data_IF_238802885197
#
_entry.id   IF_238802885197
#
_cell.length_a   1.000
_cell.length_b   1.000
_cell.length_c   1.000
_cell.angle_alpha   90.00
_cell.angle_beta   90.00
_cell.angle_gamma   90.00
#
_symmetry.space_group_name_H-M   'P 1'
#
loop_
_entity.id
_entity.type
_entity.pdbx_description
1 polymer ?
#
# COMPACT_ATOMS: atom_id res chain seq x y z
N UNK A 1 -1.34 32.39 0.27
CA UNK A 1 -1.00 31.08 0.57
C UNK A 1 -2.06 30.20 0.17
N UNK A 2 -1.49 30.03 -1.32
CA UNK A 2 -2.83 29.66 -2.10
C UNK A 2 -2.36 29.00 -3.21
N UNK A 3 -2.55 27.78 -3.33
CA UNK A 3 -2.30 26.66 -4.59
C UNK A 3 -1.28 26.40 -4.92
N UNK A 4 -0.91 24.66 -5.17
CA UNK A 4 -1.66 24.40 -6.28
C UNK A 4 -1.10 22.23 -6.04
N UNK A 5 -2.81 22.36 -5.94
CA UNK A 5 -3.35 21.25 -6.04
C UNK A 5 -3.34 20.83 -7.88
N UNK A 6 -1.94 20.77 -8.80
CA UNK A 6 -2.69 20.08 -10.14
C UNK A 6 -1.05 19.50 -10.36
N UNK A 7 -1.55 18.18 -9.90
CA UNK A 7 -0.97 17.00 -10.44
C UNK A 7 -0.77 15.59 -10.38
N UNK A 8 -2.32 15.68 -10.90
CA UNK A 8 -3.38 14.31 -10.88
C UNK A 8 -4.22 14.64 -12.35
N UNK A 9 -3.48 14.03 -13.20
CA UNK A 9 -4.30 13.90 -14.35
C UNK A 9 -3.35 12.31 -14.80
N UNK A 10 -5.10 11.43 -14.84
CA UNK A 10 -4.85 10.11 -15.16
C UNK A 10 -4.89 9.74 -16.46
N UNK A 11 -3.97 9.35 -17.53
CA UNK A 11 -4.02 8.86 -19.02
C UNK A 11 -4.82 8.04 -18.68
N UNK A 12 -5.40 7.70 -20.31
CA UNK A 12 -6.76 6.49 -20.84
C UNK A 12 -5.70 4.94 -20.57
N UNK A 13 -4.30 5.24 -20.03
CA UNK A 13 -3.92 4.18 -20.15
C UNK A 13 -3.27 3.54 -18.58
N UNK A 14 -3.67 4.55 -17.12
CA UNK A 14 -3.74 3.90 -15.67
C UNK A 14 -2.45 4.41 -15.31
N UNK A 15 -1.71 5.49 -16.12
CA UNK A 15 -0.27 6.24 -15.48
C UNK A 15 -0.43 7.20 -14.73
N UNK A 16 0.58 7.21 -13.73
CA UNK A 16 0.59 8.00 -12.83
C UNK A 16 1.95 8.59 -12.82
N UNK A 17 1.79 10.17 -13.04
CA UNK A 17 3.36 10.73 -12.54
C UNK A 17 3.04 11.84 -11.09
N UNK A 18 4.26 11.74 -10.17
CA UNK A 18 4.81 12.84 -8.98
C UNK A 18 5.83 13.17 -9.07
N UNK A 19 5.32 14.72 -9.01
CA UNK A 19 6.98 15.48 -8.50
C UNK A 19 6.34 16.15 -7.20
N UNK A 20 7.68 15.56 -5.98
CA UNK A 20 7.02 16.42 -4.65
C UNK A 20 8.88 17.17 -4.58
N UNK A 21 8.43 17.83 -3.85
CA UNK A 21 9.58 18.85 -2.85
C UNK A 21 10.47 17.90 -2.15
N UNK A 22 11.33 19.20 -1.15
CA UNK A 22 12.69 18.58 -0.65
C UNK A 22 12.90 17.66 0.55
N UNK A 23 12.31 16.95 0.89
CA UNK A 23 11.97 15.67 1.95
C UNK A 23 12.16 14.27 1.20
N UNK A 24 13.04 13.68 1.36
CA UNK A 24 13.99 12.65 0.43
C UNK A 24 13.73 11.07 1.56
N UNK A 25 12.30 10.97 1.43
CA UNK A 25 12.12 9.39 1.92
C UNK A 25 11.91 8.54 0.95
N UNK A 26 12.36 7.58 -0.07
CA UNK A 26 12.37 6.82 -1.12
C UNK A 26 10.87 5.73 -0.77
N UNK A 27 9.82 6.16 -0.83
CA UNK A 27 9.25 5.08 -1.22
C UNK A 27 8.73 5.30 -2.47
N UNK A 28 9.67 4.24 -3.39
CA UNK A 28 9.55 4.10 -4.54
C UNK A 28 7.68 3.56 -4.70
N UNK A 29 7.19 4.19 -5.22
CA UNK A 29 6.12 3.75 -5.90
C UNK A 29 6.34 2.21 -6.92
N UNK A 30 7.42 1.63 -6.53
CA UNK A 30 7.61 -0.01 -7.52
C UNK A 30 6.72 -0.97 -6.68
N UNK A 31 6.20 -0.63 -5.80
CA UNK A 31 5.30 -1.93 -5.16
C UNK A 31 3.84 -2.06 -5.14
N UNK A 32 3.07 -1.14 -4.54
CA UNK A 32 1.92 -0.63 -4.95
C UNK A 32 1.20 0.74 -5.41
N UNK A 33 -0.07 0.25 -6.24
CA UNK A 33 -0.45 2.08 -6.37
C UNK A 33 -0.75 2.90 -4.80
N UNK A 34 -0.85 1.80 -4.13
CA UNK A 34 -1.27 3.28 -2.80
C UNK A 34 -0.81 2.69 -1.70
N UNK A 35 -0.36 3.78 -0.84
CA UNK A 35 0.92 3.53 0.57
C UNK A 35 -0.67 4.07 1.89
N UNK A 36 -1.05 2.66 2.35
CA UNK A 36 -1.79 3.35 3.21
C UNK A 36 -1.49 3.36 5.13
N UNK A 37 -2.03 3.80 5.80
CA UNK A 37 -1.64 4.23 7.35
C UNK A 37 -3.07 4.13 7.90
N UNK A 38 -3.07 3.69 9.61
CA UNK A 38 -3.96 3.80 10.35
C UNK A 38 -4.53 5.00 10.18
N UNK A 39 -5.56 5.08 10.71
CA UNK A 39 -6.60 6.75 10.56
C UNK A 39 -5.58 6.91 12.35
N UNK A 40 -6.15 8.29 12.60
CA UNK A 40 -6.08 8.99 14.22
C UNK A 40 -6.63 8.24 15.24
N UNK A 41 -7.55 6.87 15.01
CA UNK A 41 -8.48 6.31 16.03
C UNK A 41 -8.09 5.10 15.57
N UNK A 42 -7.10 4.53 15.29
CA UNK A 42 -6.40 3.14 14.61
C UNK A 42 -7.39 2.29 14.35
N UNK A 43 -8.90 2.68 13.73
CA UNK A 43 -10.11 1.79 13.93
C UNK A 43 -10.45 1.81 11.76
N UNK A 44 -9.52 2.41 11.22
CA UNK A 44 -9.22 2.36 9.52
C UNK A 44 -8.39 2.37 9.02
N UNK A 45 -7.97 2.32 8.06
CA UNK A 45 -6.52 2.73 6.79
C UNK A 45 -7.11 3.68 5.99
N UNK A 46 -6.03 4.59 5.76
CA UNK A 46 -6.31 5.67 5.27
C UNK A 46 -4.93 5.75 4.13
N UNK A 47 -5.40 5.92 3.01
CA UNK A 47 -4.10 6.28 1.52
C UNK A 47 -3.48 7.34 1.56
N UNK A 48 -2.49 7.51 1.87
CA UNK A 48 -1.61 8.74 1.44
C UNK A 48 -2.23 10.01 0.89
N UNK A 49 -3.13 9.63 0.31
CA UNK A 49 -4.18 10.87 -0.81
C UNK A 49 -5.20 11.40 0.26
N UNK A 50 -5.22 10.42 1.52
CA UNK A 50 -6.16 10.99 2.29
C UNK A 50 -7.70 10.48 1.80
N UNK A 51 -7.64 9.17 1.55
CA UNK A 51 -8.95 8.62 1.13
C UNK A 51 -9.19 7.24 2.18
N UNK A 52 -9.97 6.90 2.62
CA UNK A 52 -10.36 6.01 3.18
C UNK A 52 -10.05 4.79 2.44
N UNK A 53 -9.33 3.69 2.93
CA UNK A 53 -9.85 2.41 2.16
C UNK A 53 -11.19 1.59 2.47
N UNK A 54 -11.86 1.00 1.33
CA UNK A 54 -13.28 0.14 1.49
C UNK A 54 -12.91 -0.62 2.23
N UNK A 55 -14.02 -1.38 2.78
CA UNK A 55 -14.07 -3.04 3.72
C UNK A 55 -13.04 -3.75 3.09
N UNK A 56 -11.89 -4.35 3.84
CA UNK A 56 -11.09 -5.25 3.76
C UNK A 56 -11.51 -6.59 3.18
N UNK A 57 -10.88 -6.81 1.50
CA UNK A 57 -11.28 -8.26 1.35
C UNK A 57 -10.27 -8.81 1.30
N UNK A 58 -8.94 -8.68 1.43
CA UNK A 58 -8.01 -9.96 2.06
C UNK A 58 -6.54 -8.59 2.35
N UNK A 59 -6.14 -9.29 3.73
CA UNK A 59 -4.71 -9.01 3.82
C UNK A 59 -3.64 -9.90 2.97
N UNK A 60 -2.21 -9.37 2.63
CA UNK A 60 -1.42 -9.94 2.11
C UNK A 60 0.01 -10.18 2.30
N UNK A 61 0.63 -10.77 2.67
CA UNK A 61 1.98 -10.70 3.15
C UNK A 61 3.26 -11.53 2.50
N UNK A 62 3.69 -10.33 1.60
CA UNK A 62 5.28 -10.99 1.17
C UNK A 62 6.50 -10.99 1.50
N UNK A 63 7.44 -11.84 1.06
CA UNK A 63 8.39 -12.61 1.62
C UNK A 63 9.51 -11.55 2.38
N UNK A 64 9.31 -9.91 1.99
CA UNK A 64 10.14 -9.29 2.86
C UNK A 64 9.90 -8.59 3.88
N UNK A 65 8.27 -9.27 4.56
CA UNK A 65 7.63 -8.92 5.69
C UNK A 65 6.53 -7.63 4.84
N UNK A 66 6.17 -7.19 4.14
CA UNK A 66 5.37 -5.98 3.78
C UNK A 66 3.88 -6.66 3.76
N UNK A 67 3.23 -5.71 4.40
CA UNK A 67 2.27 -6.07 4.75
C UNK A 67 0.98 -5.79 3.53
N UNK A 68 -0.11 -5.99 3.11
CA UNK A 68 -0.76 -5.51 1.43
C UNK A 68 -1.75 -5.87 2.57
N UNK A 69 -2.98 -4.93 1.48
CA UNK A 69 -4.52 -4.96 1.84
C UNK A 69 -5.11 -4.27 0.63
N UNK A 70 -6.11 -5.17 0.25
CA UNK A 70 -7.05 -5.21 -0.51
C UNK A 70 -7.89 -4.74 -0.19
N UNK A 71 -8.26 -4.08 -0.59
CA UNK A 71 -9.66 -2.96 -0.81
C UNK A 71 -9.73 -2.10 -1.79
N UNK A 72 -11.62 -1.40 -1.88
CA UNK A 72 -11.46 -0.76 -2.85
C UNK A 72 -10.39 0.64 -2.47
N UNK A 73 -9.78 1.50 -3.37
CA UNK A 73 -9.92 1.30 -4.99
C UNK A 73 -8.79 0.50 -5.08
N UNK A 74 -7.81 -0.50 -4.29
CA UNK A 74 -7.16 -1.36 -5.10
C UNK A 74 -5.94 -2.01 -4.24
N UNK A 75 -5.21 -3.00 -4.28
CA UNK A 75 -4.08 -2.82 -3.44
C UNK A 75 -3.53 -1.95 -2.57
N UNK A 76 -3.02 -2.10 -1.45
CA UNK A 76 -2.11 -0.85 -0.98
C UNK A 76 -1.31 -1.51 0.27
N UNK A 77 0.21 -0.96 0.02
CA UNK A 77 1.40 -1.26 1.15
C UNK A 77 1.19 -0.63 2.33
N UNK A 78 0.95 -0.96 3.49
CA UNK A 78 0.90 -0.54 5.14
C UNK A 78 2.42 0.27 5.02
N UNK A 79 2.10 1.21 5.48
CA UNK A 79 3.42 2.18 5.95
C UNK A 79 4.11 1.29 6.88
N UNK A 80 5.62 1.43 7.14
CA UNK A 80 6.75 0.71 8.35
C UNK A 80 5.98 1.61 9.30
N UNK A 81 5.41 2.39 9.71
CA UNK A 81 5.28 2.73 10.94
C UNK A 81 4.13 2.71 11.73
N UNK A 82 3.04 1.89 10.61
CA UNK A 82 2.03 1.33 11.31
C UNK A 82 2.30 0.13 11.28
N UNK A 83 3.00 -0.44 10.67
CA UNK A 83 3.12 -2.26 10.70
C UNK A 83 3.11 -2.64 12.01
N UNK A 84 4.20 -2.26 12.83
CA UNK A 84 4.10 -3.23 14.11
C UNK A 84 2.44 -3.17 15.04
N UNK A 85 2.06 -1.88 14.98
CA UNK A 85 0.20 -1.56 15.74
C UNK A 85 -0.20 -2.38 14.46
N UNK A 86 -0.37 -2.89 13.34
CA UNK A 86 -1.10 -3.67 12.71
C UNK A 86 -1.10 -4.98 13.01
N UNK A 87 0.34 -5.32 13.06
CA UNK A 87 0.88 -6.49 13.47
C UNK A 87 -0.09 -7.44 14.77
N UNK A 88 0.48 -6.52 15.43
CA UNK A 88 0.19 -6.77 17.51
C UNK A 88 -1.74 -7.21 17.20
N UNK A 89 -2.28 -6.20 16.24
CA UNK A 89 -3.53 -6.10 16.21
C UNK A 89 -4.40 -7.51 15.42
N UNK A 90 -3.12 -8.19 14.97
CA UNK A 90 -3.20 -9.30 13.94
C UNK A 90 -3.18 -10.39 15.26
N UNK A 91 -2.56 -10.08 16.02
CA UNK A 91 -1.95 -11.43 17.03
C UNK A 91 -0.66 -11.78 17.47
N UNK A 92 0.42 -11.20 16.14
CA UNK A 92 1.68 -11.38 16.75
C UNK A 92 2.30 -10.61 17.71
N UNK A 93 2.80 -11.21 18.50
CA UNK A 93 3.77 -10.73 19.48
C UNK A 93 4.52 -9.54 19.20
N UNK A 94 4.89 -9.53 17.60
CA UNK A 94 6.03 -8.81 17.49
C UNK A 94 6.04 -8.37 15.62
N UNK A 95 6.86 -7.58 15.14
CA UNK A 95 6.48 -7.24 13.64
C UNK A 95 8.31 -8.40 13.44
N UNK A 96 8.43 -8.96 14.34
CA UNK A 96 9.78 -9.91 13.73
C UNK A 96 9.45 -10.67 12.68
N UNK A 97 10.45 -12.02 12.23
CA UNK A 97 10.24 -13.27 11.29
C UNK A 97 9.29 -14.24 12.32
N UNK A 98 9.33 -14.18 13.28
CA UNK A 98 8.43 -15.23 14.24
C UNK A 98 7.23 -14.90 14.24
N UNK A 99 6.78 -13.21 14.90
CA UNK A 99 5.52 -13.32 14.68
C UNK A 99 4.84 -13.20 13.40
N UNK A 100 5.59 -12.47 12.27
CA UNK A 100 5.11 -12.69 10.73
C UNK A 100 4.70 -14.00 10.85
N UNK A 101 5.76 -15.38 10.59
CA UNK A 101 5.35 -16.53 10.37
C UNK A 101 3.96 -17.12 11.59
N UNK A 102 3.73 -16.61 12.38
CA UNK A 102 2.72 -17.22 13.57
C UNK A 102 1.42 -16.73 12.69
N UNK A 103 1.46 -15.32 12.14
CA UNK A 103 0.32 -14.92 11.63
C UNK A 103 0.38 -15.46 10.43
N UNK A 104 1.18 -15.60 9.44
CA UNK A 104 0.84 -16.19 8.05
C UNK A 104 -0.05 -17.84 8.32
N UNK A 105 0.31 -18.95 9.60
CA UNK A 105 -0.11 -20.16 9.39
C UNK A 105 -1.72 -19.72 9.98
N UNK A 106 -2.32 -18.39 9.92
CA UNK A 106 -3.67 -18.28 10.34
C UNK A 106 -4.68 -17.49 8.94
N UNK A 107 -4.79 -18.63 8.12
CA UNK A 107 -5.81 -18.24 7.03
C UNK A 107 -7.10 -17.36 7.11
N UNK A 108 -7.26 -16.40 8.39
CA UNK A 108 -8.63 -15.60 8.67
C UNK A 108 -7.80 -14.67 10.23
N UNK A 109 -7.90 -13.89 10.23
CA UNK A 109 -7.35 -13.15 10.80
C UNK A 109 -8.19 -12.35 11.91
N UNK A 110 -8.46 -10.95 12.65
CA UNK A 110 -9.55 -10.18 12.97
C UNK A 110 -9.03 -8.89 12.74
N UNK A 111 -9.72 -8.37 11.93
CA UNK A 111 -8.82 -6.76 11.81
C UNK A 111 -10.44 -5.82 11.85
N UNK A 112 -10.06 -4.45 12.63
CA UNK A 112 -11.18 -4.07 12.76
C UNK A 112 -12.84 -4.36 12.90
N UNK A 113 -12.65 -5.71 13.95
CA UNK A 113 -13.60 -6.09 14.35
C UNK A 113 -14.04 -7.03 13.60
N UNK A 114 -14.12 -7.75 12.27
CA UNK A 114 -14.19 -8.44 11.01
C UNK A 114 -12.99 -9.38 10.83
N UNK A 115 -13.67 -10.43 10.10
CA UNK A 115 -12.29 -11.57 9.70
C UNK A 115 -12.08 -11.07 8.27
N UNK A 116 -10.70 -11.44 8.42
CA UNK A 116 -10.41 -11.05 6.84
C UNK A 116 -9.02 -11.89 6.57
N UNK A 117 -9.41 -12.77 5.52
CA UNK A 117 -8.48 -13.54 4.85
C UNK A 117 -6.97 -13.32 5.06
N UNK A 118 -6.29 -13.64 5.47
CA UNK A 118 -4.79 -13.24 5.20
C UNK A 118 -4.36 -14.96 4.26
N UNK A 119 -3.08 -14.46 3.07
CA UNK A 119 -2.46 -14.96 2.54
C UNK A 119 -0.70 -14.35 2.21
N UNK A 120 -0.09 -15.38 1.72
CA UNK A 120 1.14 -15.30 1.20
C UNK A 120 1.07 -14.77 0.15
N UNK A 121 2.26 -13.94 -0.54
CA UNK A 121 2.03 -13.49 -1.91
C UNK A 121 4.22 -13.59 -2.33
N UNK A 122 4.30 -13.21 -3.34
CA UNK A 122 5.60 -12.83 -3.75
C UNK A 122 5.42 -11.49 -4.47
N UNK A 123 6.32 -10.76 -3.75
CA UNK A 123 6.37 -9.38 -4.53
C UNK A 123 6.29 -9.56 -5.99
N UNK A 124 6.61 -9.84 -6.36
CA UNK A 124 6.60 -10.53 -8.11
C UNK A 124 5.39 -10.51 -8.57
N UNK A 125 4.67 -11.12 -8.26
CA UNK A 125 3.20 -12.23 -8.29
C UNK A 125 2.34 -10.42 -8.15
N UNK A 126 2.33 -9.52 -6.86
CA UNK A 126 1.71 -8.54 -6.88
C UNK A 126 0.92 -7.47 -7.99
N UNK A 127 2.18 -7.39 -8.96
CA UNK A 127 1.67 -6.28 -10.41
C UNK A 127 0.64 -7.37 -11.11
N UNK A 128 1.38 -8.33 -11.16
CA UNK A 128 0.54 -9.47 -12.23
C UNK A 128 -0.96 -9.68 -11.64
N UNK A 129 -1.11 -10.17 -10.09
CA UNK A 129 -2.50 -10.22 -9.92
C UNK A 129 -3.50 -9.26 -9.22
N UNK A 130 -2.55 -7.55 -9.53
CA UNK A 130 -3.95 -6.38 -9.75
C UNK A 130 -3.88 -5.97 -11.36
N UNK A 131 -3.35 -6.32 -11.90
CA UNK A 131 -2.88 -5.37 -13.04
C UNK A 131 -2.53 -3.73 -13.00
N UNK A 132 -1.27 -3.67 -12.13
CA UNK A 132 -0.72 -2.56 -12.35
C UNK A 132 0.67 -2.39 -12.63
N UNK A 133 1.07 -1.19 -13.22
CA UNK A 133 2.72 -1.22 -13.38
C UNK A 133 3.19 -0.53 -12.62
N UNK A 134 4.31 -0.90 -12.03
CA UNK A 134 5.18 -0.76 -10.76
C UNK A 134 5.97 0.28 -11.03
N UNK A 135 6.49 0.37 -12.04
CA UNK A 135 7.27 1.06 -13.26
C UNK A 135 6.85 2.15 -14.49
N UNK A 136 5.81 3.13 -14.06
CA UNK A 136 5.54 3.14 -15.65
C UNK A 136 6.67 4.15 -15.78
N UNK A 137 7.53 3.89 -16.88
CA UNK A 137 8.01 4.31 -18.12
C UNK A 137 7.69 5.73 -18.50
N UNK A 138 8.34 6.76 -17.94
CA UNK A 138 7.76 8.01 -18.79
C UNK A 138 7.83 7.44 -20.29
N UNK A 139 7.03 8.51 -21.31
CA UNK A 139 7.58 8.08 -22.72
C UNK A 139 8.66 8.82 -23.07
N UNK A 140 8.99 8.26 -23.84
CA UNK A 140 10.84 9.35 -24.09
C UNK A 140 10.24 9.98 -25.15
N UNK A 141 10.73 11.42 -24.86
CA UNK A 141 10.37 12.33 -25.51
C UNK A 141 9.33 13.31 -25.72
N UNK A 142 9.44 14.03 -24.09
CA UNK A 142 9.20 15.29 -23.84
C UNK A 142 10.30 16.44 -24.29
N UNK A 143 10.34 17.16 -25.20
CA UNK A 143 11.36 18.36 -25.10
C UNK A 143 11.37 19.35 -23.84
N UNK A 144 12.31 19.31 -23.42
CA UNK A 144 12.49 20.56 -22.20
C UNK A 144 11.90 21.84 -22.66
N UNK A 145 11.07 22.32 -22.59
CA UNK A 145 10.64 23.18 -23.18
C UNK A 145 11.10 24.56 -22.21
N UNK A 146 12.19 25.29 -22.78
CA UNK A 146 12.97 26.30 -22.25
C UNK A 146 11.59 27.32 -21.54
#
# INVERSE_FOLDING_TARGET
MEFINRNYDRDERGRWFFQNGPQRVFVALDYTPWVCRLDDRADALVTHTGRTMGPLEQLLLDEAGAMLVVAQPGVAVIDDRDLAALMERLGAENASSAGIESVLERPLVGLFGRPVPLAGIRAEDVPGRFAFDPRPVPPAGMPECS
#
